data_IF_744322261479
#
_entry.id   IF_744322261479
#
_cell.length_a   1.000
_cell.length_b   1.000
_cell.length_c   1.000
_cell.angle_alpha   90.00
_cell.angle_beta   90.00
_cell.angle_gamma   90.00
#
_symmetry.space_group_name_H-M   'P 1'
#
loop_
_entity.id
_entity.type
_entity.pdbx_description
1 polymer ?
#
# COMPACT_ATOMS: atom_id res chain seq x y z
N UNK A 1 -21.05 11.34 -35.84
CA UNK A 1 -21.14 11.04 -34.21
C UNK A 1 -22.47 10.66 -33.39
N UNK A 2 -23.17 9.23 -32.98
CA UNK A 2 -23.98 8.62 -32.50
C UNK A 2 -23.98 9.12 -31.17
N UNK A 3 -25.58 9.25 -31.18
CA UNK A 3 -25.58 9.89 -29.22
C UNK A 3 -25.31 9.01 -28.58
N UNK A 4 -25.17 7.94 -28.58
CA UNK A 4 -24.49 6.88 -27.46
C UNK A 4 -22.66 7.60 -27.34
N UNK A 5 -22.04 7.54 -28.51
CA UNK A 5 -20.36 8.09 -28.19
C UNK A 5 -20.66 9.69 -27.46
N UNK A 6 -21.34 10.32 -27.98
CA UNK A 6 -21.63 12.13 -27.45
C UNK A 6 -22.35 11.37 -26.33
N UNK A 7 -22.78 10.74 -25.21
CA UNK A 7 -22.96 10.32 -23.93
C UNK A 7 -22.14 9.84 -23.10
N UNK A 8 -21.15 9.06 -23.71
CA UNK A 8 -20.19 8.62 -23.39
C UNK A 8 -18.99 9.00 -22.93
N UNK A 9 -18.89 10.62 -23.50
CA UNK A 9 -17.92 11.62 -23.55
C UNK A 9 -18.41 12.38 -22.35
N UNK A 10 -19.32 12.21 -21.67
CA UNK A 10 -20.62 13.26 -20.78
C UNK A 10 -20.13 12.61 -19.75
N UNK A 11 -20.06 11.25 -19.22
CA UNK A 11 -20.10 10.12 -18.12
C UNK A 11 -18.63 10.35 -17.34
N UNK A 12 -17.81 10.05 -18.91
CA UNK A 12 -16.08 9.76 -18.91
C UNK A 12 -15.46 10.55 -17.42
N UNK A 13 -15.64 12.07 -17.88
CA UNK A 13 -15.22 12.66 -16.41
C UNK A 13 -16.30 12.87 -15.24
N UNK A 14 -17.17 12.02 -15.25
CA UNK A 14 -18.20 12.42 -13.99
C UNK A 14 -17.21 11.76 -12.89
N UNK A 15 -17.71 11.66 -11.81
CA UNK A 15 -17.02 11.50 -10.43
C UNK A 15 -17.94 10.37 -10.29
N UNK A 16 -17.76 9.17 -9.27
CA UNK A 16 -18.92 8.53 -8.48
C UNK A 16 -19.94 8.50 -8.25
N UNK A 17 -19.89 9.79 -7.47
CA UNK A 17 -21.32 10.28 -7.00
C UNK A 17 -22.15 10.28 -8.44
N UNK A 18 -21.72 10.94 -9.23
CA UNK A 18 -22.62 11.52 -10.45
C UNK A 18 -22.89 10.15 -11.57
N UNK A 19 -21.51 9.29 -11.95
CA UNK A 19 -22.09 7.87 -12.48
C UNK A 19 -22.69 7.45 -11.52
N UNK A 20 -22.83 7.27 -10.21
CA UNK A 20 -24.32 6.50 -9.56
C UNK A 20 -25.68 7.15 -9.86
N UNK A 21 -25.44 8.50 -9.84
CA UNK A 21 -27.15 9.24 -10.11
C UNK A 21 -27.03 8.89 -11.82
N UNK A 22 -26.58 9.17 -12.58
CA UNK A 22 -26.38 8.70 -14.04
C UNK A 22 -26.96 7.24 -13.78
N UNK A 23 -26.89 6.18 -13.23
CA UNK A 23 -27.25 4.79 -13.50
C UNK A 23 -28.98 4.95 -13.07
N UNK A 24 -29.31 5.77 -12.31
CA UNK A 24 -31.09 5.58 -11.72
C UNK A 24 -31.78 6.73 -12.37
N UNK A 25 -30.75 7.85 -13.53
CA UNK A 25 -31.92 8.46 -14.41
C UNK A 25 -32.71 8.05 -15.83
N UNK A 26 -32.40 6.71 -16.23
CA UNK A 26 -32.96 5.93 -17.58
C UNK A 26 -32.30 4.56 -17.91
N UNK A 27 -33.15 3.74 -18.42
CA UNK A 27 -32.38 2.59 -18.66
C UNK A 27 -31.61 2.95 -19.94
N UNK A 28 -30.97 3.70 -20.77
CA UNK A 28 -30.17 3.92 -21.63
C UNK A 28 -29.07 4.62 -20.79
N UNK A 29 -28.79 5.26 -20.09
CA UNK A 29 -28.06 5.75 -19.01
C UNK A 29 -27.40 4.51 -18.45
N UNK A 30 -27.97 3.85 -17.90
CA UNK A 30 -27.80 2.66 -17.14
C UNK A 30 -26.75 1.51 -18.09
N UNK A 31 -27.41 1.81 -18.97
CA UNK A 31 -26.53 0.76 -20.02
C UNK A 31 -25.32 1.25 -20.80
N UNK A 32 -25.10 2.84 -20.93
CA UNK A 32 -23.79 3.25 -21.19
C UNK A 32 -22.91 3.18 -19.99
N UNK A 33 -23.23 3.67 -18.78
CA UNK A 33 -22.33 4.38 -17.66
C UNK A 33 -21.55 3.12 -17.41
N UNK A 34 -21.36 2.07 -17.70
CA UNK A 34 -20.59 0.53 -17.57
C UNK A 34 -19.91 0.71 -18.70
N UNK A 35 -19.71 1.38 -19.99
CA UNK A 35 -19.26 1.46 -20.77
C UNK A 35 -18.15 2.37 -21.24
N UNK A 36 -17.50 3.54 -19.85
CA UNK A 36 -16.94 4.75 -20.03
C UNK A 36 -15.83 4.04 -19.82
N UNK A 37 -14.42 4.91 -20.38
CA UNK A 37 -13.02 4.76 -20.63
C UNK A 37 -12.53 5.00 -19.26
N UNK A 38 -12.92 4.42 -17.81
CA UNK A 38 -12.36 4.82 -17.01
C UNK A 38 -12.40 3.45 -15.78
N UNK A 39 -11.02 2.88 -15.96
CA UNK A 39 -11.16 1.28 -15.12
C UNK A 39 -11.39 1.67 -13.61
N UNK A 40 -10.96 2.76 -13.15
CA UNK A 40 -10.58 2.55 -11.82
C UNK A 40 -11.97 2.98 -10.89
N UNK A 41 -12.85 4.10 -11.95
CA UNK A 41 -14.41 4.45 -11.58
C UNK A 41 -15.47 3.41 -11.92
N UNK A 42 -15.15 2.57 -12.83
CA UNK A 42 -16.11 1.23 -13.43
C UNK A 42 -16.44 0.29 -12.28
N UNK A 43 -14.28 0.17 -11.49
CA UNK A 43 -14.29 -0.75 -10.43
C UNK A 43 -14.95 -0.28 -9.36
N UNK A 44 -14.64 1.11 -9.02
CA UNK A 44 -15.69 1.49 -7.94
C UNK A 44 -17.27 1.75 -7.94
N UNK A 45 -17.71 1.44 -8.87
CA UNK A 45 -19.20 1.50 -9.42
C UNK A 45 -19.52 0.45 -8.96
N UNK A 46 -18.89 -0.26 -9.37
CA UNK A 46 -19.06 -1.76 -9.53
C UNK A 46 -19.49 -2.25 -8.01
N UNK A 47 -18.51 -1.58 -7.16
CA UNK A 47 -18.26 -1.88 -5.89
C UNK A 47 -19.31 -0.86 -4.12
N UNK A 48 -19.69 -0.20 -5.39
CA UNK A 48 -20.35 0.82 -4.73
C UNK A 48 -22.25 0.16 -4.29
N UNK A 49 -22.46 -0.89 -5.56
CA UNK A 49 -24.04 -1.35 -5.16
C UNK A 49 -23.79 -2.71 -4.14
N UNK A 50 -22.72 -2.79 -3.71
CA UNK A 50 -22.66 -3.84 -2.88
C UNK A 50 -23.58 -3.78 -1.40
N UNK A 51 -24.08 -4.51 -0.38
CA UNK A 51 -24.26 -4.28 0.48
C UNK A 51 -23.47 -4.33 2.39
N UNK A 52 -23.65 -3.86 2.47
CA UNK A 52 -22.66 -2.77 3.41
C UNK A 52 -22.79 -3.11 5.03
N UNK A 53 -22.27 -3.77 5.95
CA UNK A 53 -22.20 -3.12 7.63
C UNK A 53 -21.84 -1.98 7.86
N UNK A 54 -22.46 -1.03 8.79
CA UNK A 54 -22.11 0.10 9.63
C UNK A 54 -20.97 0.51 9.19
N UNK A 55 -20.69 1.53 8.06
CA UNK A 55 -19.92 2.48 8.13
C UNK A 55 -20.34 3.74 7.98
N UNK A 56 -19.09 5.20 8.59
CA UNK A 56 -19.90 6.21 8.47
C UNK A 56 -18.99 7.23 7.41
N UNK A 57 -20.02 8.06 6.49
CA UNK A 57 -19.68 8.71 5.75
C UNK A 57 -18.42 9.62 5.86
N UNK A 58 -17.45 9.74 5.01
CA UNK A 58 -16.61 10.72 5.05
C UNK A 58 -16.68 12.23 3.86
N UNK A 59 -16.75 13.55 4.91
CA UNK A 59 -16.85 14.65 3.94
C UNK A 59 -15.72 14.72 2.84
N UNK A 60 -16.06 14.77 1.67
CA UNK A 60 -15.56 15.00 0.20
C UNK A 60 -14.15 15.88 0.57
N UNK A 61 -14.49 17.13 1.26
CA UNK A 61 -13.67 18.22 1.76
C UNK A 61 -12.44 17.36 2.59
N UNK A 62 -12.98 16.49 3.67
CA UNK A 62 -11.95 15.81 4.41
C UNK A 62 -10.58 15.28 3.87
N UNK A 63 -11.54 14.48 2.58
CA UNK A 63 -10.87 13.49 1.69
C UNK A 63 -10.19 14.11 0.83
N UNK A 64 -10.26 15.01 0.17
CA UNK A 64 -9.77 16.30 -0.47
C UNK A 64 -8.52 17.20 0.50
N UNK A 65 -8.55 17.17 1.38
CA UNK A 65 -7.52 18.43 2.22
C UNK A 65 -6.24 17.28 3.09
N UNK A 66 -6.97 15.40 3.07
CA UNK A 66 -5.50 14.54 3.08
C UNK A 66 -5.08 14.27 2.15
N UNK A 67 -5.35 14.25 0.32
CA UNK A 67 -4.84 14.22 -0.69
C UNK A 67 -3.60 15.52 -0.49
N UNK A 68 -4.61 16.97 -0.59
CA UNK A 68 -3.44 17.89 -0.71
C UNK A 68 -2.43 18.18 0.67
N UNK A 69 -2.78 17.94 1.72
CA UNK A 69 -1.64 17.86 2.62
C UNK A 69 -0.41 16.65 2.20
N UNK A 70 -0.91 15.45 1.84
CA UNK A 70 0.46 14.99 1.48
C UNK A 70 1.06 15.37 0.06
N UNK A 71 0.02 15.82 -0.94
CA UNK A 71 0.78 16.10 -2.01
C UNK A 71 1.89 17.73 -2.17
N UNK A 72 1.38 18.61 -1.23
CA UNK A 72 1.87 19.37 -0.87
C UNK A 72 2.60 19.57 -0.20
N UNK A 73 2.85 18.94 1.31
CA UNK A 73 3.77 18.75 2.16
C UNK A 73 5.10 18.01 1.82
N UNK A 74 5.08 17.10 1.11
CA UNK A 74 5.57 16.40 0.58
C UNK A 74 6.35 16.89 -1.01
N UNK A 75 5.90 17.72 -1.50
CA UNK A 75 5.84 18.06 -2.85
C UNK A 75 6.26 16.81 -3.93
N UNK A 76 4.96 15.66 -3.70
CA UNK A 76 4.36 14.36 -4.82
C UNK A 76 3.47 14.53 -5.14
N UNK A 77 3.07 13.78 -5.97
CA UNK A 77 2.08 13.17 -6.37
C UNK A 77 1.57 11.99 -6.24
N UNK A 78 0.12 11.40 -6.03
CA UNK A 78 -0.17 10.74 -5.85
C UNK A 78 -0.48 9.63 -6.58
N UNK A 79 -0.54 8.74 -7.25
CA UNK A 79 -0.77 7.59 -8.26
C UNK A 79 -2.62 7.82 -8.24
N UNK A 80 -2.82 8.43 -9.92
CA UNK A 80 -4.43 9.06 -10.25
C UNK A 80 -5.39 7.73 -9.44
N UNK A 81 -4.80 5.91 -10.27
CA UNK A 81 -5.95 5.64 -9.68
C UNK A 81 -6.34 5.24 -8.07
N UNK A 82 -5.17 5.63 -7.06
CA UNK A 82 -5.07 5.19 -5.80
C UNK A 82 -5.89 7.19 -5.12
N UNK A 83 -5.28 7.93 -5.68
CA UNK A 83 -5.99 9.32 -6.00
C UNK A 83 -7.09 9.58 -6.21
N UNK A 84 -7.69 8.77 -6.97
CA UNK A 84 -8.99 8.76 -7.21
C UNK A 84 -9.93 8.17 -6.10
N UNK A 85 -9.37 6.82 -5.79
CA UNK A 85 -10.00 5.86 -4.99
C UNK A 85 -10.15 6.99 -3.32
N UNK A 86 -9.13 7.69 -2.96
CA UNK A 86 -8.84 8.66 -1.85
C UNK A 86 -10.21 9.59 -1.67
N UNK A 87 -10.08 10.30 -2.97
CA UNK A 87 -11.16 11.58 -3.24
C UNK A 87 -12.93 10.85 -3.64
N UNK A 88 -12.91 9.68 -4.44
CA UNK A 88 -14.38 9.77 -4.47
C UNK A 88 -14.74 8.32 -3.49
N UNK A 89 -14.21 7.22 -3.07
CA UNK A 89 -14.59 6.27 -2.29
C UNK A 89 -15.51 7.09 -1.31
N UNK A 90 -16.93 7.22 -0.64
CA UNK A 90 -17.20 7.96 0.21
C UNK A 90 -17.33 7.50 1.95
N UNK A 91 -16.86 6.04 2.24
CA UNK A 91 -16.79 5.37 3.26
C UNK A 91 -15.58 5.38 3.89
N UNK A 92 -15.73 5.54 5.83
CA UNK A 92 -14.70 5.51 6.55
C UNK A 92 -13.87 3.66 6.14
N UNK A 93 -14.50 3.24 6.04
CA UNK A 93 -14.12 1.61 5.15
C UNK A 93 -13.89 1.21 4.02
N UNK A 94 -13.07 0.92 3.61
CA UNK A 94 -12.27 0.15 2.42
C UNK A 94 -13.24 -0.05 1.46
N UNK A 95 -13.23 0.01 -0.23
CA UNK A 95 -14.19 -0.65 -0.78
C UNK A 95 -13.55 -2.34 -0.24
N UNK A 96 -14.80 -2.74 -0.49
CA UNK A 96 -14.83 -4.20 -0.62
C UNK A 96 -13.56 -5.62 -0.98
N UNK A 97 -13.18 -6.02 -0.15
CA UNK A 97 -11.54 -6.71 -0.70
C UNK A 97 -10.52 -5.78 -0.75
N UNK A 98 -10.82 -5.12 -0.09
CA UNK A 98 -9.62 -3.97 -0.40
C UNK A 98 -9.07 -3.33 1.62
N UNK A 99 -7.52 -2.65 1.51
CA UNK A 99 -7.65 -2.04 2.59
C UNK A 99 -6.99 -1.06 2.75
N UNK A 100 -7.29 -0.20 4.01
CA UNK A 100 -6.78 0.76 3.85
C UNK A 100 -5.78 1.54 5.00
N UNK A 101 -5.00 2.31 4.06
CA UNK A 101 -3.58 2.39 5.05
C UNK A 101 -4.35 2.73 6.39
N UNK A 102 -2.88 3.04 7.36
CA UNK A 102 -3.39 3.13 8.89
C UNK A 102 -3.47 4.76 8.73
N UNK A 103 -2.71 5.86 7.71
CA UNK A 103 -3.30 6.97 8.02
C UNK A 103 -4.63 7.83 7.34
N UNK A 104 -5.13 6.81 6.23
CA UNK A 104 -6.69 6.94 5.65
C UNK A 104 -7.55 6.98 7.01
N UNK A 105 -7.09 5.31 7.54
CA UNK A 105 -8.32 5.37 8.68
C UNK A 105 -8.06 6.34 9.64
N UNK A 106 -7.13 6.59 10.81
CA UNK A 106 -7.02 7.38 11.42
C UNK A 106 -7.48 9.34 11.07
N UNK A 107 -6.99 9.50 9.42
CA UNK A 107 -8.16 10.74 9.35
C UNK A 107 -9.19 10.44 8.78
N UNK A 108 -9.91 9.23 8.42
CA UNK A 108 -11.52 8.77 8.67
C UNK A 108 -12.41 9.00 9.67
N UNK A 109 -11.91 8.11 10.38
CA UNK A 109 -12.81 7.63 12.52
C UNK A 109 -11.52 8.13 13.65
N UNK A 110 -10.49 9.06 12.68
CA UNK A 110 -9.23 9.22 14.21
C UNK A 110 -9.17 7.65 15.11
N UNK A 111 -9.27 6.70 14.73
CA UNK A 111 -8.49 5.69 14.94
C UNK A 111 -7.17 5.53 15.28
N UNK A 112 -6.50 5.23 16.17
CA UNK A 112 -4.78 5.22 15.98
C UNK A 112 -4.75 3.79 16.20
N UNK A 113 -3.72 3.42 15.02
CA UNK A 113 -3.05 2.37 15.42
C UNK A 113 -1.65 2.15 16.72
N UNK A 114 -2.25 1.45 17.56
CA UNK A 114 -1.54 1.30 18.82
C UNK A 114 -0.49 0.14 18.54
N UNK A 115 1.04 0.36 18.60
CA UNK A 115 1.89 -1.03 18.62
C UNK A 115 1.47 -1.76 20.48
N UNK A 116 0.11 -2.13 20.59
CA UNK A 116 -0.05 -2.37 21.78
C UNK A 116 0.74 -4.12 22.22
N UNK A 117 0.79 -4.56 20.64
CA UNK A 117 1.77 -5.61 21.01
C UNK A 117 3.65 -5.47 21.22
N UNK A 118 3.81 -4.17 20.83
CA UNK A 118 5.04 -3.77 21.72
C UNK A 118 5.02 -3.58 23.17
N UNK A 119 3.80 -2.54 23.32
CA UNK A 119 3.67 -1.91 24.42
C UNK A 119 2.64 -2.65 25.54
N UNK A 120 2.88 -3.39 26.29
CA UNK A 120 1.87 -3.42 27.37
C UNK A 120 0.82 -3.08 28.17
N UNK A 121 1.39 -1.63 28.32
CA UNK A 121 0.39 -0.58 28.91
C UNK A 121 -0.02 -0.08 27.50
N UNK A 122 -1.62 -0.03 28.19
CA UNK A 122 -2.33 0.56 26.69
C UNK A 122 -2.17 2.30 27.24
N UNK A 123 -1.69 2.64 27.96
CA UNK A 123 -1.46 4.15 27.90
C UNK A 123 -0.26 4.60 27.45
N UNK A 124 0.77 3.85 26.94
CA UNK A 124 1.85 3.99 26.26
C UNK A 124 1.54 3.98 24.78
N UNK A 125 0.17 4.24 24.24
CA UNK A 125 -0.61 4.20 22.87
C UNK A 125 0.05 5.52 22.89
N UNK A 126 0.63 5.84 21.87
CA UNK A 126 0.89 6.92 21.07
C UNK A 126 0.48 7.48 20.00
N UNK A 127 -0.89 8.09 20.01
CA UNK A 127 -1.58 8.04 18.70
C UNK A 127 -0.95 9.22 17.79
N UNK A 128 0.53 9.39 17.82
CA UNK A 128 1.37 10.06 16.77
C UNK A 128 0.75 9.93 15.34
N UNK A 129 1.20 11.06 14.79
CA UNK A 129 1.02 11.59 13.20
C UNK A 129 2.61 10.89 12.62
N UNK A 130 2.48 9.94 12.26
CA UNK A 130 3.76 9.51 11.57
C UNK A 130 3.82 10.06 10.30
N UNK A 131 4.74 10.34 9.95
CA UNK A 131 4.75 10.81 8.30
C UNK A 131 4.65 9.90 7.49
N UNK A 132 3.32 10.40 6.64
CA UNK A 132 2.71 9.82 5.44
C UNK A 132 3.61 9.47 4.43
N UNK A 133 4.67 10.10 4.25
CA UNK A 133 5.48 9.62 3.45
C UNK A 133 7.02 9.72 4.04
N UNK A 134 7.84 8.49 3.57
CA UNK A 134 9.16 8.25 3.53
C UNK A 134 9.81 8.11 2.25
N UNK A 135 10.95 8.78 2.76
CA UNK A 135 12.38 8.34 2.05
C UNK A 135 12.27 7.10 2.13
N UNK A 136 12.20 5.77 1.37
CA UNK A 136 12.22 4.46 1.75
C UNK A 136 13.90 4.33 1.59
N UNK A 137 14.23 3.36 2.65
CA UNK A 137 15.61 2.67 2.16
C UNK A 137 15.76 1.65 1.64
N UNK A 138 16.37 1.36 0.70
CA UNK A 138 16.70 -0.08 0.42
C UNK A 138 18.04 -0.38 0.53
N UNK A 139 18.84 -1.19 1.78
CA UNK A 139 19.67 -1.98 2.14
C UNK A 139 20.10 -3.09 1.29
N UNK A 140 21.08 -3.32 0.58
CA UNK A 140 21.38 -4.77 0.05
C UNK A 140 22.63 -5.16 0.08
N UNK A 141 23.09 -6.44 0.23
CA UNK A 141 24.43 -6.99 0.22
C UNK A 141 25.31 -7.09 -0.90
N UNK A 142 26.16 -6.88 -0.95
CA UNK A 142 27.37 -6.69 -2.20
C UNK A 142 26.72 -8.09 -3.08
N UNK A 143 26.87 -8.99 -2.12
CA UNK A 143 26.83 -10.49 -2.77
C UNK A 143 25.34 -10.44 -4.01
N UNK A 144 24.64 -10.07 -3.18
CA UNK A 144 23.25 -10.60 -3.95
C UNK A 144 22.82 -9.24 -4.88
N UNK A 145 23.78 -7.62 -4.83
CA UNK A 145 24.01 -6.57 -5.88
C UNK A 145 24.43 -7.28 -6.62
N UNK A 146 25.46 -7.80 -7.12
CA UNK A 146 26.18 -8.43 -7.98
C UNK A 146 25.72 -9.59 -8.60
N UNK A 147 24.83 -10.12 -7.42
CA UNK A 147 24.46 -11.80 -8.79
C UNK A 147 22.90 -11.23 -9.26
N UNK A 148 22.38 -9.91 -9.03
CA UNK A 148 21.24 -9.55 -9.35
C UNK A 148 21.52 -8.59 -10.46
N UNK A 149 22.39 -7.70 -9.90
CA UNK A 149 22.17 -6.64 -10.93
C UNK A 149 23.38 -6.91 -12.02
N UNK A 150 24.53 -7.51 -11.50
CA UNK A 150 25.69 -7.86 -12.36
C UNK A 150 25.67 -8.59 -13.56
N UNK A 151 25.60 -9.60 -12.75
CA UNK A 151 24.87 -11.44 -13.71
C UNK A 151 23.91 -11.59 -14.15
N UNK A 152 23.34 -11.15 -13.83
CA UNK A 152 21.53 -11.12 -14.04
C UNK A 152 20.75 -12.10 -13.59
N UNK A 153 21.80 -13.01 -12.29
CA UNK A 153 21.13 -14.20 -11.69
C UNK A 153 20.01 -13.55 -10.81
N UNK A 154 19.07 -14.73 -10.63
CA UNK A 154 18.08 -15.21 -9.40
C UNK A 154 19.12 -15.46 -8.42
N UNK A 155 19.31 -15.29 -7.21
CA UNK A 155 20.00 -15.60 -6.27
C UNK A 155 19.19 -16.97 -5.75
N UNK A 156 19.02 -18.24 -6.13
CA UNK A 156 19.13 -19.76 -5.46
C UNK A 156 18.58 -19.93 -3.92
N UNK A 157 17.81 -20.65 -3.83
CA UNK A 157 17.77 -21.04 -2.24
C UNK A 157 19.41 -21.51 -1.44
N UNK A 158 20.33 -21.92 -2.26
CA UNK A 158 21.56 -21.89 -1.55
C UNK A 158 22.76 -20.97 -1.31
N UNK A 159 21.84 -19.61 -1.40
CA UNK A 159 23.04 -18.47 -1.56
C UNK A 159 22.66 -17.90 -0.25
N UNK A 160 23.47 -17.82 0.26
CA UNK A 160 23.15 -17.07 2.21
C UNK A 160 22.50 -16.00 1.80
N UNK A 161 22.80 -15.48 0.63
CA UNK A 161 22.13 -13.57 -0.17
C UNK A 161 20.43 -14.06 -0.28
N UNK A 162 20.37 -15.22 -0.74
CA UNK A 162 18.61 -15.35 -0.54
C UNK A 162 17.84 -15.43 0.59
N UNK A 163 18.75 -16.26 1.27
CA UNK A 163 18.62 -15.81 3.06
C UNK A 163 17.59 -14.40 3.16
N UNK A 164 18.31 -13.16 2.81
CA UNK A 164 17.83 -11.84 3.13
C UNK A 164 17.02 -11.22 2.24
N UNK A 165 16.60 -11.68 0.66
CA UNK A 165 15.53 -11.05 -0.18
C UNK A 165 14.34 -12.00 0.21
N UNK A 166 14.50 -13.39 0.18
CA UNK A 166 13.24 -13.56 0.08
C UNK A 166 13.41 -15.09 1.15
N UNK A 167 13.62 -15.29 2.23
CA UNK A 167 13.58 -16.20 3.96
C UNK A 167 13.01 -15.13 4.61
N UNK A 168 12.44 -14.68 4.33
CA UNK A 168 11.58 -13.24 5.75
C UNK A 168 9.61 -14.55 5.32
N UNK A 169 9.66 -15.45 6.54
CA UNK A 169 9.24 -17.03 6.05
C UNK A 169 7.81 -16.68 5.98
N UNK A 170 6.93 -15.70 5.71
CA UNK A 170 5.81 -15.32 5.44
C UNK A 170 5.10 -14.88 4.34
N UNK A 171 5.99 -14.79 3.23
CA UNK A 171 5.39 -14.22 2.01
C UNK A 171 5.70 -15.04 1.33
N UNK A 172 4.45 -15.50 0.21
CA UNK A 172 4.86 -16.55 -1.09
C UNK A 172 5.43 -15.65 -2.08
N UNK A 173 6.62 -15.68 -2.31
CA UNK A 173 6.72 -15.03 -3.19
C UNK A 173 6.96 -15.65 -4.92
N UNK A 174 5.87 -15.70 -5.38
CA UNK A 174 5.78 -16.45 -6.97
C UNK A 174 7.43 -15.43 -7.51
N UNK A 175 6.93 -16.97 -8.98
CA UNK A 175 8.79 -16.36 -9.58
C UNK A 175 8.31 -15.06 -10.23
N UNK A 176 6.65 -14.70 -10.39
CA UNK A 176 6.86 -13.12 -10.62
C UNK A 176 6.88 -12.32 -10.21
N UNK A 177 6.72 -12.08 -8.80
CA UNK A 177 7.00 -11.48 -7.95
C UNK A 177 8.73 -11.09 -7.38
N UNK A 178 9.31 -12.36 -7.72
CA UNK A 178 10.58 -12.24 -7.54
C UNK A 178 11.03 -11.32 -8.72
N UNK A 179 10.84 -11.97 -9.49
CA UNK A 179 11.30 -10.95 -10.83
C UNK A 179 10.48 -9.40 -10.77
N UNK A 180 9.24 -8.94 -10.31
CA UNK A 180 8.92 -7.83 -10.36
C UNK A 180 10.29 -6.75 -9.07
N UNK A 181 10.73 -7.63 -7.89
CA UNK A 181 11.20 -7.25 -7.01
C UNK A 181 12.80 -6.99 -7.29
N UNK A 182 13.34 -8.05 -8.78
CA UNK A 182 14.13 -7.85 -9.39
C UNK A 182 14.28 -6.64 -10.18
N UNK A 183 13.61 -6.49 -10.31
CA UNK A 183 13.84 -5.35 -11.41
C UNK A 183 13.29 -4.12 -11.22
N UNK A 184 12.12 -3.74 -9.91
CA UNK A 184 12.81 -2.66 -8.71
C UNK A 184 14.07 -2.40 -8.56
N UNK A 185 14.63 -3.68 -8.13
CA UNK A 185 16.32 -3.37 -7.72
C UNK A 185 17.08 -2.66 -8.75
N UNK A 186 16.95 -3.70 -9.70
CA UNK A 186 18.11 -3.31 -10.96
C UNK A 186 17.37 -1.55 -11.59
N UNK A 187 16.54 -1.12 -11.26
CA UNK A 187 16.12 0.40 -11.61
C UNK A 187 16.35 1.36 -10.82
N UNK A 188 17.32 0.99 -9.76
CA UNK A 188 17.96 1.81 -8.63
C UNK A 188 19.36 2.67 -9.22
N UNK A 189 19.04 3.75 -8.96
CA UNK A 189 20.24 4.47 -9.11
C UNK A 189 21.46 4.05 -8.16
N UNK A 190 22.80 3.61 -8.80
CA UNK A 190 23.83 3.47 -7.81
C UNK A 190 24.54 4.35 -7.47
N UNK A 191 24.39 5.67 -7.53
CA UNK A 191 24.92 7.19 -7.48
C UNK A 191 24.60 7.42 -6.50
N UNK A 192 25.28 7.66 -5.04
CA UNK A 192 25.14 7.88 -3.88
C UNK A 192 24.64 6.62 -2.90
N UNK A 193 25.66 5.67 -3.50
CA UNK A 193 25.61 4.38 -2.31
C UNK A 193 26.89 4.25 -1.77
N UNK A 194 27.01 4.61 -0.31
CA UNK A 194 27.80 4.29 0.06
C UNK A 194 28.12 3.08 0.63
N UNK A 195 29.61 2.48 0.51
CA UNK A 195 29.46 0.80 1.21
C UNK A 195 29.75 1.12 2.38
N UNK A 196 29.12 0.47 3.52
CA UNK A 196 28.73 0.29 4.58
C UNK A 196 29.85 -0.66 5.30
N UNK A 197 30.99 -0.42 5.68
CA UNK A 197 31.70 -1.20 6.49
C UNK A 197 31.49 -2.56 6.99
N UNK A 198 32.01 -3.19 7.95
CA UNK A 198 32.58 -4.32 8.45
C UNK A 198 31.55 -5.19 7.91
N UNK A 199 29.71 -4.89 7.68
CA UNK A 199 29.21 -6.01 6.54
C UNK A 199 29.00 -5.37 5.16
N UNK A 200 29.89 -5.05 4.53
CA UNK A 200 29.93 -5.48 3.11
C UNK A 200 28.25 -4.60 2.50
N UNK A 201 27.76 -4.17 2.69
CA UNK A 201 26.46 -3.94 2.37
C UNK A 201 26.47 -2.37 1.52
N UNK A 202 25.45 -2.26 0.36
CA UNK A 202 24.78 -1.44 -0.24
C UNK A 202 24.03 -0.60 0.26
N UNK A 203 23.88 0.63 0.70
CA UNK A 203 23.02 0.99 1.53
C UNK A 203 22.08 2.40 0.71
N UNK A 204 20.88 2.87 1.16
CA UNK A 204 20.81 3.90 0.89
C UNK A 204 19.79 4.54 -0.41
N UNK A 205 19.34 3.37 -1.17
CA UNK A 205 19.04 3.74 -2.17
C UNK A 205 17.56 4.27 -1.84
N UNK A 206 17.07 5.67 -2.08
CA UNK A 206 16.10 6.41 -1.95
C UNK A 206 14.82 6.22 -2.55
N UNK A 207 14.04 6.08 -2.81
CA UNK A 207 12.77 6.12 -2.80
C UNK A 207 11.91 6.89 -2.24
N UNK A 208 11.06 7.85 -2.90
CA UNK A 208 10.04 8.20 -2.02
C UNK A 208 8.70 7.23 -2.08
N UNK A 209 8.00 7.45 -1.01
CA UNK A 209 6.77 6.50 -1.01
C UNK A 209 6.19 6.73 0.13
N UNK A 210 5.05 6.75 -0.30
CA UNK A 210 3.67 6.89 1.00
C UNK A 210 3.73 5.62 1.73
N UNK A 211 3.17 5.55 2.82
CA UNK A 211 3.40 4.77 4.10
C UNK A 211 1.86 4.20 4.09
N UNK A 212 1.26 2.78 3.51
CA UNK A 212 0.23 2.28 3.65
C UNK A 212 -0.15 2.00 4.86
N UNK A 213 0.58 0.25 5.21
CA UNK A 213 0.03 0.09 6.27
C UNK A 213 1.14 -0.98 6.85
N UNK A 214 1.51 -0.93 8.28
CA UNK A 214 2.28 -2.37 8.80
C UNK A 214 1.45 -3.18 9.14
N UNK A 215 2.57 -4.33 8.52
CA UNK A 215 2.44 -5.49 9.07
C UNK A 215 3.33 -6.24 10.31
N UNK A 216 3.27 -7.43 10.47
CA UNK A 216 3.59 -8.30 11.53
C UNK A 216 3.83 -9.43 10.99
N UNK A 217 5.09 -10.30 11.50
CA UNK A 217 5.85 -11.74 10.77
C UNK A 217 6.01 -12.27 12.12
N UNK A 218 4.62 -13.22 12.56
CA UNK A 218 5.17 -13.93 13.77
C UNK A 218 6.28 -15.12 13.10
N UNK A 219 7.21 -15.33 13.45
CA UNK A 219 8.40 -16.68 13.07
C UNK A 219 7.67 -17.31 14.57
N UNK A 220 7.30 -18.77 14.47
CA UNK A 220 7.24 -19.73 15.19
C UNK A 220 8.83 -20.21 15.19
N UNK A 221 8.92 -20.45 16.62
CA UNK A 221 10.28 -20.44 17.81
C UNK A 221 11.03 -22.07 17.18
N UNK A 222 12.11 -21.78 16.77
CA UNK A 222 13.18 -23.08 16.33
C UNK A 222 12.63 -23.72 17.80
N UNK A 223 12.85 -24.92 17.42
CA UNK A 223 13.07 -25.78 19.10
C UNK A 223 13.89 -25.78 19.56
N UNK A 224 14.89 -24.87 19.29
CA UNK A 224 16.03 -24.52 20.59
C UNK A 224 16.07 -22.85 20.93
N UNK A 225 15.31 -22.22 20.37
CA UNK A 225 14.72 -20.99 21.04
C UNK A 225 13.44 -21.03 20.95
N UNK A 226 12.78 -20.65 22.52
CA UNK A 226 11.65 -20.58 23.20
C UNK A 226 10.99 -19.17 22.63
N UNK A 227 11.79 -18.32 22.31
CA UNK A 227 11.21 -16.38 21.66
C UNK A 227 10.81 -16.86 20.47
N UNK A 228 9.73 -16.46 20.51
CA UNK A 228 8.94 -15.82 19.07
C UNK A 228 9.16 -14.88 18.70
N UNK A 229 10.29 -14.64 17.96
CA UNK A 229 11.00 -13.33 16.60
C UNK A 229 9.29 -12.95 16.24
N UNK A 230 9.01 -11.65 16.75
CA UNK A 230 8.50 -10.75 15.78
C UNK A 230 8.96 -9.46 15.12
N UNK A 231 8.87 -10.02 13.86
CA UNK A 231 9.28 -8.88 12.22
C UNK A 231 8.42 -8.18 12.22
N UNK A 232 8.92 -6.52 12.46
CA UNK A 232 7.38 -6.03 11.83
C UNK A 232 7.98 -5.06 10.73
N UNK A 233 6.90 -4.88 9.43
CA UNK A 233 7.50 -4.04 8.25
C UNK A 233 6.42 -3.04 8.15
N UNK A 234 6.38 -2.59 6.75
CA UNK A 234 5.51 -1.49 6.37
C UNK A 234 5.36 -1.67 5.17
N UNK A 235 4.20 -1.51 4.38
CA UNK A 235 3.51 -1.51 2.99
C UNK A 235 4.27 0.09 2.35
N UNK A 236 4.27 -0.02 1.49
CA UNK A 236 4.57 0.97 0.56
C UNK A 236 4.53 1.59 -0.69
N UNK A 237 3.63 2.29 -1.03
CA UNK A 237 3.50 2.77 -2.62
C UNK A 237 4.28 3.60 -2.90
N UNK A 238 4.42 3.35 -3.97
CA UNK A 238 6.51 4.16 -4.45
C UNK A 238 5.55 5.18 -5.26
N UNK A 239 6.03 6.50 -5.32
CA UNK A 239 5.73 7.68 -5.70
C UNK A 239 6.64 8.22 -6.57
N UNK A 240 7.42 7.63 -7.08
CA UNK A 240 8.24 8.12 -8.46
C UNK A 240 8.95 7.03 -9.10
N UNK A 241 9.38 7.61 -10.18
CA UNK A 241 10.50 6.68 -11.35
C UNK A 241 9.33 5.67 -11.80
N UNK A 242 10.08 4.40 -12.54
CA UNK A 242 9.52 3.70 -13.10
C UNK A 242 8.23 2.73 -12.53
N UNK A 243 8.27 2.32 -11.27
CA UNK A 243 7.86 1.53 -10.36
C UNK A 243 6.82 2.49 -9.61
N UNK A 244 6.17 3.56 -10.08
CA UNK A 244 5.01 4.34 -9.25
C UNK A 244 3.71 3.75 -9.52
N UNK A 245 3.39 3.76 -8.39
CA UNK A 245 2.07 3.26 -7.90
C UNK A 245 2.27 1.81 -7.55
N UNK A 246 3.47 0.96 -7.96
CA UNK A 246 3.68 -0.42 -7.21
C UNK A 246 3.72 -0.18 -5.93
N UNK A 247 3.31 -1.19 -5.09
CA UNK A 247 3.50 -1.42 -4.25
C UNK A 247 4.67 -2.42 -3.30
N UNK A 248 5.37 -2.40 -2.25
CA UNK A 248 6.39 -2.59 -2.09
C UNK A 248 6.83 -3.24 -0.35
N UNK A 249 7.27 -3.70 -0.13
CA UNK A 249 7.78 -4.12 1.63
C UNK A 249 8.83 -3.96 1.86
N UNK A 250 8.57 -3.17 3.52
CA UNK A 250 9.98 -3.30 4.05
C UNK A 250 10.50 -3.89 5.43
N UNK A 251 11.09 -4.90 5.87
CA UNK A 251 11.32 -5.11 7.70
C UNK A 251 12.02 -4.16 8.14
N UNK A 252 12.02 -4.45 9.38
CA UNK A 252 12.63 -3.19 10.59
C UNK A 252 12.75 -1.16 10.19
N UNK A 253 11.74 -1.17 9.22
CA UNK A 253 11.96 -0.39 8.66
C UNK A 253 13.03 0.48 7.92
N UNK A 254 13.61 -0.54 7.09
CA UNK A 254 15.64 -0.17 6.79
C UNK A 254 15.73 -1.48 5.69
N UNK A 255 14.95 -2.42 5.83
CA UNK A 255 15.55 -3.87 5.06
C UNK A 255 14.12 -4.03 3.97
N UNK A 256 14.59 -4.08 2.88
CA UNK A 256 13.21 -4.66 1.60
C UNK A 256 13.46 -5.85 1.47
N UNK A 257 11.54 -5.88 1.65
CA UNK A 257 11.20 -7.50 1.52
C UNK A 257 11.05 -7.73 0.27
N UNK A 258 10.64 -6.18 -0.52
CA UNK A 258 10.47 -7.24 -1.92
C UNK A 258 8.70 -6.64 -2.11
N UNK A 259 8.40 -6.86 -4.10
CA UNK A 259 7.20 -6.48 -4.34
C UNK A 259 6.07 -7.35 -4.02
N UNK A 260 4.88 -6.54 -3.83
CA UNK A 260 3.49 -6.90 -3.08
C UNK A 260 2.83 -7.10 -4.39
N UNK A 261 2.34 -6.05 -4.66
CA UNK A 261 1.20 -5.75 -5.65
C UNK A 261 1.81 -4.48 -7.03
N UNK A 262 0.81 -4.78 -8.31
CA UNK A 262 1.61 -3.81 -9.43
C UNK A 262 0.90 -2.69 -9.06
N UNK A 263 -0.79 -2.09 -7.90
CA UNK A 263 -1.58 -1.05 -7.77
C UNK A 263 -1.91 -1.41 -6.80
N UNK A 264 -2.82 -0.68 -5.52
CA UNK A 264 -3.47 -0.97 -4.60
C UNK A 264 -4.92 -2.06 -5.13
N UNK A 265 -5.17 -2.15 -6.52
CA UNK A 265 -6.57 -2.89 -6.44
C UNK A 265 -5.80 -4.60 -6.42
N UNK A 266 -5.04 -4.68 -6.75
CA UNK A 266 -4.30 -5.79 -6.86
C UNK A 266 -4.02 -6.41 -4.93
N UNK A 267 -3.50 -5.76 -4.49
CA UNK A 267 -3.20 -5.76 -2.61
C UNK A 267 -4.22 -6.05 -2.12
N UNK A 268 -3.75 -7.35 -1.87
CA UNK A 268 -4.42 -8.02 -0.92
C UNK A 268 -4.08 -8.80 0.38
N UNK A 269 -3.74 -7.76 0.97
CA UNK A 269 -3.40 -7.88 1.97
C UNK A 269 -3.79 -8.78 3.68
N UNK A 270 -5.43 -8.38 3.96
CA UNK A 270 -5.71 -8.81 4.81
C UNK A 270 -4.45 -9.07 6.83
N UNK A 271 -4.82 -7.53 6.67
CA UNK A 271 -4.57 -7.23 7.91
C UNK A 271 -4.95 -8.30 9.08
N UNK A 272 -3.92 -8.96 9.98
CA UNK A 272 -4.29 -9.51 10.96
C UNK A 272 -5.20 -8.87 11.76
N UNK A 273 -6.68 -9.30 11.75
CA UNK A 273 -7.95 -8.73 12.55
C UNK A 273 -7.46 -9.16 14.05
N UNK A 274 -7.25 -8.65 14.96
CA UNK A 274 -6.67 -8.57 16.27
C UNK A 274 -7.92 -8.25 17.16
N UNK A 275 -8.98 -8.41 15.95
CA UNK A 275 -11.14 -8.35 16.06
C UNK A 275 -11.18 -10.12 16.70
N UNK A 276 -10.39 -10.72 16.83
CA UNK A 276 -11.10 -12.08 17.77
C UNK A 276 -11.08 -11.64 18.87
N UNK A 277 -10.60 -10.58 19.34
CA UNK A 277 -11.28 -9.82 20.58
C UNK A 277 -11.79 -8.29 20.64
N UNK A 278 -12.84 -8.80 20.56
CA UNK A 278 -13.53 -7.93 21.11
C UNK A 278 -13.11 -6.55 21.46
N UNK A 279 -12.71 -5.77 21.36
CA UNK A 279 -12.61 -4.24 22.31
C UNK A 279 -12.61 -2.74 20.99
N UNK A 280 -13.96 -2.51 20.54
CA UNK A 280 -14.84 -1.40 20.04
C UNK A 280 -14.04 -0.49 21.18
N UNK A 281 -13.21 1.14 21.17
CA UNK A 281 -13.30 2.19 22.14
C UNK A 281 -13.01 3.14 20.98
N UNK A 282 -14.06 3.79 20.18
CA UNK A 282 -14.11 5.01 20.49
C UNK A 282 -13.26 5.86 21.55
N UNK A 283 -12.29 6.48 20.66
CA UNK A 283 -11.62 7.53 21.77
C UNK A 283 -12.98 8.86 21.90
N UNK A 284 -13.26 9.01 22.79
CA UNK A 284 -14.29 10.29 22.95
C UNK A 284 -13.06 11.09 23.87
N UNK A 285 -12.99 12.14 22.71
CA UNK A 285 -12.52 13.31 22.66
C UNK A 285 -13.61 14.37 23.08
#
# INVERSE_FOLDING_TARGET
MDVPELLLQFFEPLPLGDLISATHVCQQWRALVPKIDSPTRLRLLGLAFRDFTSSHPIPLSVRISYVEKIETTYNVLIPEPYRTILTEWPSSQPPPGMHWPHSVRFHASRFCYCQRHRNEDPNECRCALEPDVLEAVVTMWDEVYRSVVEEGVIPGEDVHASGELFNTPLRLHTPEQNAQTVRFIRAQPVAGVEWVGSTKKWANFKVSALRLSRYHVHTEPHEEDEVTQVSDGIFMLILDGPSRGQIHAWSEETWYDGFEAEDFWEWNYTEWDVGSTNAFYELQV
#
